data_IF_729226665987
#
_entry.id   IF_729226665987
#
_cell.length_a   1.000
_cell.length_b   1.000
_cell.length_c   1.000
_cell.angle_alpha   90.00
_cell.angle_beta   90.00
_cell.angle_gamma   90.00
#
_symmetry.space_group_name_H-M   'P 1'
#
loop_
_entity.id
_entity.type
_entity.pdbx_description
1 polymer ?
#
# COMPACT_ATOMS: atom_id res chain seq x y z
N UNK A 1 70.26 43.92 -23.08
CA UNK A 1 69.35 43.38 -22.91
C UNK A 1 69.21 42.16 -22.63
N UNK A 2 69.22 41.12 -21.57
CA UNK A 2 68.87 39.98 -21.28
C UNK A 2 67.56 39.83 -20.82
N UNK A 3 67.34 38.46 -21.59
CA UNK A 3 66.11 37.25 -21.63
C UNK A 3 66.24 36.37 -20.53
N UNK A 4 65.85 36.60 -19.07
CA UNK A 4 65.89 35.59 -18.05
C UNK A 4 64.95 34.60 -18.37
N UNK A 5 65.34 33.03 -18.82
CA UNK A 5 64.71 31.68 -19.18
C UNK A 5 63.93 31.06 -17.48
N UNK A 6 62.65 31.73 -17.17
CA UNK A 6 62.32 30.55 -16.08
C UNK A 6 62.20 29.60 -16.66
N UNK A 7 62.66 28.03 -16.05
CA UNK A 7 62.47 26.77 -16.34
C UNK A 7 61.14 26.40 -15.04
N UNK A 8 60.23 25.66 -16.05
CA UNK A 8 59.27 25.25 -14.87
C UNK A 8 59.62 23.54 -15.07
N UNK A 9 59.38 23.19 -13.98
CA UNK A 9 60.28 21.88 -13.11
C UNK A 9 58.79 21.23 -13.67
N UNK A 10 58.41 20.24 -14.16
CA UNK A 10 57.38 19.25 -14.31
C UNK A 10 58.17 18.26 -13.06
N UNK A 11 56.68 18.04 -12.12
CA UNK A 11 56.62 16.96 -11.25
C UNK A 11 57.06 15.62 -11.89
N UNK A 12 57.50 14.74 -11.48
CA UNK A 12 58.10 13.62 -12.06
C UNK A 12 57.38 12.39 -11.97
N UNK A 13 56.89 11.17 -12.63
CA UNK A 13 55.51 9.77 -12.59
C UNK A 13 55.78 9.78 -10.97
N UNK A 14 55.13 9.36 -10.27
CA UNK A 14 55.04 8.82 -8.88
C UNK A 14 54.75 7.36 -9.00
N UNK A 15 55.67 6.28 -8.25
CA UNK A 15 55.33 5.41 -8.31
C UNK A 15 55.00 4.64 -8.15
N UNK A 16 54.31 3.46 -9.16
CA UNK A 16 53.52 2.64 -9.51
C UNK A 16 52.83 1.88 -8.61
N UNK A 17 52.18 1.55 -7.39
CA UNK A 17 52.48 0.31 -6.94
C UNK A 17 51.84 -0.90 -7.90
N UNK A 18 52.72 -1.57 -7.63
CA UNK A 18 52.94 -2.51 -8.46
C UNK A 18 52.01 -4.19 -7.59
N UNK A 19 50.81 -4.10 -8.37
CA UNK A 19 50.12 -5.41 -7.57
C UNK A 19 51.06 -6.53 -7.90
N UNK A 20 51.51 -7.26 -7.22
CA UNK A 20 51.82 -8.55 -7.18
C UNK A 20 50.47 -9.45 -7.29
N UNK A 21 50.54 -9.98 -8.13
CA UNK A 21 49.66 -10.83 -8.42
C UNK A 21 50.09 -12.33 -8.26
N UNK A 22 49.72 -12.20 -6.95
CA UNK A 22 50.15 -14.23 -6.90
C UNK A 22 49.23 -14.78 -7.57
N UNK A 23 50.04 -15.75 -8.09
CA UNK A 23 49.79 -16.68 -9.46
C UNK A 23 48.76 -17.83 -8.73
N UNK A 24 47.30 -18.00 -8.26
CA UNK A 24 46.26 -18.62 -7.22
C UNK A 24 46.29 -20.38 -8.39
N UNK A 25 46.78 -20.83 -7.98
CA UNK A 25 46.64 -21.84 -9.16
C UNK A 25 45.45 -22.71 -9.55
N UNK A 26 45.07 -23.11 -10.60
CA UNK A 26 43.82 -23.19 -11.35
C UNK A 26 42.91 -23.98 -10.38
N UNK A 27 43.53 -25.18 -9.30
CA UNK A 27 42.56 -25.73 -8.56
C UNK A 27 42.07 -24.78 -7.26
N UNK A 28 42.99 -24.28 -6.99
CA UNK A 28 42.58 -23.27 -5.79
C UNK A 28 41.53 -22.67 -6.25
N UNK A 29 41.56 -21.81 -7.55
CA UNK A 29 40.63 -20.80 -7.62
C UNK A 29 39.50 -21.81 -8.40
N UNK A 30 39.33 -22.80 -8.83
CA UNK A 30 37.91 -23.67 -9.16
C UNK A 30 37.59 -23.82 -7.33
N UNK A 31 38.26 -24.50 -6.67
CA UNK A 31 37.45 -24.97 -5.16
C UNK A 31 37.51 -23.69 -4.81
N UNK A 32 37.70 -22.70 -4.39
CA UNK A 32 36.89 -21.65 -4.04
C UNK A 32 35.64 -20.96 -4.86
N UNK A 33 35.43 -21.10 -6.50
CA UNK A 33 34.23 -20.52 -7.05
C UNK A 33 33.28 -21.76 -6.52
N UNK A 34 33.58 -22.98 -6.31
CA UNK A 34 32.62 -24.08 -5.85
C UNK A 34 32.57 -23.74 -4.54
N UNK A 35 32.72 -23.29 -3.79
CA UNK A 35 33.06 -22.72 -2.19
C UNK A 35 31.79 -21.82 -2.19
N UNK A 36 31.48 -20.70 -3.22
CA UNK A 36 30.92 -19.90 -3.47
C UNK A 36 29.44 -20.18 -3.73
N UNK A 37 29.35 -21.25 -4.90
CA UNK A 37 28.33 -21.51 -5.65
C UNK A 37 27.72 -22.72 -4.42
N UNK A 38 28.29 -23.32 -3.72
CA UNK A 38 27.64 -24.30 -2.41
C UNK A 38 26.92 -23.45 -1.19
N UNK A 39 27.88 -22.44 -0.42
CA UNK A 39 27.64 -21.34 0.37
C UNK A 39 26.35 -20.43 -0.47
N UNK A 40 25.78 -19.85 -1.59
CA UNK A 40 25.05 -19.67 -2.15
C UNK A 40 23.83 -20.64 -2.31
N UNK A 41 23.97 -21.96 -2.23
CA UNK A 41 23.21 -22.74 -2.69
C UNK A 41 21.97 -23.23 -1.30
N UNK A 42 22.96 -23.68 -0.32
CA UNK A 42 22.61 -23.37 1.18
C UNK A 42 21.82 -22.98 1.79
N UNK A 43 22.16 -21.39 1.16
CA UNK A 43 21.59 -20.47 1.68
C UNK A 43 19.87 -20.14 1.04
N UNK A 44 19.63 -21.03 0.04
CA UNK A 44 18.76 -21.13 -0.62
C UNK A 44 17.04 -22.11 0.08
N UNK A 45 17.63 -23.40 0.45
CA UNK A 45 17.11 -24.35 1.24
C UNK A 45 16.65 -24.32 2.43
N UNK A 46 17.18 -23.50 3.50
CA UNK A 46 16.53 -23.62 4.82
C UNK A 46 14.89 -22.50 4.46
N UNK A 47 14.20 -23.46 4.68
CA UNK A 47 12.80 -23.22 4.31
C UNK A 47 12.67 -22.49 5.43
N UNK A 48 13.46 -21.15 6.08
CA UNK A 48 13.09 -20.17 7.15
C UNK A 48 12.70 -18.87 6.55
N UNK A 49 12.02 -18.07 7.13
CA UNK A 49 11.68 -16.69 6.77
C UNK A 49 13.19 -16.01 6.06
N UNK A 50 13.04 -15.56 5.27
CA UNK A 50 14.03 -14.82 4.49
C UNK A 50 14.30 -13.63 5.10
N UNK A 51 15.24 -13.85 5.93
CA UNK A 51 15.96 -13.04 6.77
C UNK A 51 16.93 -12.46 6.16
N UNK A 52 16.65 -11.35 5.87
CA UNK A 52 17.88 -10.35 4.89
C UNK A 52 19.37 -9.92 5.84
N UNK A 53 19.00 -10.05 6.84
CA UNK A 53 19.82 -9.47 8.38
C UNK A 53 19.98 -7.43 7.93
N UNK A 54 19.29 -7.06 6.89
CA UNK A 54 19.01 -5.54 6.60
C UNK A 54 18.25 -5.27 7.94
N UNK A 55 19.03 -3.52 7.98
CA UNK A 55 18.14 -3.10 8.75
C UNK A 55 16.86 -2.61 8.13
N UNK A 56 16.02 -2.28 9.51
CA UNK A 56 14.46 -2.47 9.07
C UNK A 56 14.33 -1.13 8.95
N UNK A 57 13.62 -0.90 7.49
CA UNK A 57 13.16 0.20 6.66
C UNK A 57 12.29 1.24 7.43
N UNK A 58 11.97 2.79 7.38
CA UNK A 58 10.88 2.85 8.02
C UNK A 58 9.65 2.72 7.02
N UNK A 59 8.49 3.06 7.91
CA UNK A 59 7.13 2.24 7.32
C UNK A 59 6.93 0.35 7.18
N UNK A 60 8.11 0.09 8.22
CA UNK A 60 7.90 -1.69 8.02
C UNK A 60 6.81 -2.05 9.39
N UNK A 61 6.00 -2.03 8.73
CA UNK A 61 4.86 -3.11 9.72
C UNK A 61 5.40 -4.54 9.92
N UNK A 62 4.83 -4.77 11.80
CA UNK A 62 5.32 -5.93 11.96
C UNK A 62 4.66 -7.18 11.26
N UNK A 63 4.84 -8.50 10.65
CA UNK A 63 4.52 -9.71 9.74
C UNK A 63 3.77 -10.13 10.90
N UNK A 64 2.25 -10.42 10.84
CA UNK A 64 1.06 -11.13 11.05
C UNK A 64 0.46 -10.29 11.96
N UNK A 65 0.48 -8.88 11.87
CA UNK A 65 -0.42 -7.88 12.30
C UNK A 65 -1.65 -7.36 11.19
N UNK A 66 -1.06 -6.97 10.08
CA UNK A 66 -2.17 -6.73 9.39
C UNK A 66 -1.97 -7.03 7.88
N UNK A 67 -1.77 -8.46 7.52
CA UNK A 67 -1.67 -9.15 6.37
C UNK A 67 -3.16 -9.17 5.94
N UNK A 68 -3.88 -10.06 6.90
CA UNK A 68 -5.37 -10.18 6.65
C UNK A 68 -5.98 -8.89 6.13
N UNK A 69 -5.79 -8.20 6.76
CA UNK A 69 -6.32 -6.42 6.23
C UNK A 69 -6.22 -6.17 4.65
N UNK A 70 -4.63 -6.42 4.69
CA UNK A 70 -4.36 -6.59 3.76
C UNK A 70 -4.50 -7.10 2.01
N UNK A 71 -4.27 -8.19 2.39
CA UNK A 71 -4.47 -9.51 1.37
C UNK A 71 -6.25 -9.89 0.95
N UNK A 72 -6.50 -9.52 0.03
CA UNK A 72 -7.88 -10.27 -0.92
C UNK A 72 -7.86 -11.17 -1.30
N UNK A 73 -8.87 -12.63 -1.69
CA UNK A 73 -8.98 -12.99 -2.59
C UNK A 73 -9.37 -12.46 -4.41
N UNK A 74 -8.98 -12.77 -4.87
CA UNK A 74 -9.53 -12.37 -6.28
C UNK A 74 -10.55 -13.02 -6.61
N UNK A 75 -11.57 -12.57 -7.49
CA UNK A 75 -12.60 -13.33 -8.06
C UNK A 75 -12.07 -13.76 -9.23
N UNK A 76 -12.52 -15.40 -9.79
CA UNK A 76 -12.22 -15.62 -10.84
C UNK A 76 -12.06 -14.63 -12.19
N UNK A 77 -10.78 -14.97 -12.97
CA UNK A 77 -10.86 -14.23 -14.30
C UNK A 77 -10.13 -12.50 -13.56
N UNK A 78 -10.26 -12.22 -12.61
CA UNK A 78 -10.11 -10.72 -11.91
C UNK A 78 -8.17 -10.39 -12.35
N UNK A 79 -7.73 -11.59 -11.87
CA UNK A 79 -6.31 -10.76 -12.25
C UNK A 79 -5.93 -10.57 -13.98
N UNK A 80 -6.37 -11.76 -14.54
CA UNK A 80 -6.52 -11.80 -16.02
C UNK A 80 -6.88 -10.58 -16.51
N UNK A 81 -8.20 -9.92 -16.54
CA UNK A 81 -9.01 -9.04 -16.01
C UNK A 81 -7.74 -7.27 -16.28
N UNK A 82 -7.26 -7.06 -14.73
CA UNK A 82 -6.16 -6.41 -14.63
C UNK A 82 -5.15 -6.62 -15.39
N UNK A 83 -4.71 -7.76 -16.06
CA UNK A 83 -3.41 -7.74 -16.83
C UNK A 83 -3.68 -7.40 -17.56
N UNK A 84 -5.40 -7.55 -18.66
CA UNK A 84 -5.74 -7.30 -20.37
C UNK A 84 -5.49 -5.66 -20.22
N UNK A 85 -6.18 -5.17 -19.18
CA UNK A 85 -6.48 -3.66 -18.99
C UNK A 85 -4.75 -2.80 -18.65
N UNK A 86 -3.98 -3.49 -17.93
CA UNK A 86 -3.30 -3.03 -18.29
C UNK A 86 -1.99 -2.94 -19.00
N UNK A 87 -2.02 -3.95 -20.07
CA UNK A 87 -1.26 -4.41 -21.34
C UNK A 87 -2.09 -3.27 -22.32
N UNK A 88 -3.55 -2.83 -22.63
CA UNK A 88 -4.04 -2.21 -23.23
C UNK A 88 -3.82 -0.73 -23.47
N UNK A 89 -3.40 -0.55 -21.65
CA UNK A 89 -3.17 0.66 -21.33
C UNK A 89 -1.75 1.29 -21.89
N UNK A 90 -0.70 -0.02 -22.19
CA UNK A 90 0.73 -0.02 -22.48
C UNK A 90 0.90 0.27 -23.87
N UNK A 91 -0.25 -0.57 -24.81
CA UNK A 91 -0.25 -0.21 -26.30
C UNK A 91 -0.73 1.20 -26.78
N UNK A 92 -1.90 2.08 -25.80
CA UNK A 92 -2.40 3.21 -26.40
C UNK A 92 -1.02 4.55 -25.78
N UNK A 93 -0.08 3.73 -24.72
CA UNK A 93 0.94 4.87 -24.65
C UNK A 93 1.67 5.53 -25.97
N UNK A 94 1.12 5.08 -26.78
CA UNK A 94 1.91 5.80 -28.02
C UNK A 94 1.27 6.68 -28.37
N UNK A 95 -0.11 6.32 -28.88
CA UNK A 95 -1.15 7.16 -29.13
C UNK A 95 -1.63 8.52 -28.63
N UNK A 96 -1.67 7.88 -27.01
CA UNK A 96 -1.35 9.36 -25.85
C UNK A 96 -0.36 10.31 -26.39
N UNK A 97 0.61 10.17 -26.43
CA UNK A 97 1.51 10.35 -26.35
C UNK A 97 1.38 11.53 -27.47
N UNK A 98 1.47 10.57 -29.12
CA UNK A 98 0.74 11.66 -29.95
C UNK A 98 -0.35 12.72 -30.26
N UNK A 99 -1.44 12.51 -29.75
CA UNK A 99 -2.47 13.15 -29.60
C UNK A 99 -2.41 14.69 -28.10
N UNK A 100 -1.23 13.95 -27.53
CA UNK A 100 -1.21 15.24 -26.96
C UNK A 100 -0.13 16.47 -27.17
N UNK A 101 0.69 16.06 -28.46
CA UNK A 101 1.92 16.56 -29.41
C UNK A 101 0.98 17.25 -30.28
N UNK A 102 0.25 16.64 -30.25
CA UNK A 102 -0.65 17.05 -31.76
C UNK A 102 -1.59 18.36 -31.33
N UNK A 103 -1.97 18.66 -30.46
CA UNK A 103 -2.94 19.26 -29.70
C UNK A 103 -2.04 20.24 -29.11
N UNK A 104 -0.47 20.48 -28.73
CA UNK A 104 0.35 20.80 -28.03
C UNK A 104 0.16 21.40 -26.37
N UNK A 105 -0.80 20.15 -26.27
CA UNK A 105 -0.62 20.48 -24.60
C UNK A 105 0.19 19.45 -23.35
N UNK A 106 0.37 20.11 -22.73
CA UNK A 106 1.21 18.66 -21.68
C UNK A 106 0.27 17.60 -20.78
N UNK A 107 0.90 16.64 -21.06
CA UNK A 107 0.29 15.35 -20.72
C UNK A 107 -0.71 15.52 -19.18
N UNK A 108 -1.57 14.91 -19.11
CA UNK A 108 -2.49 15.01 -17.20
C UNK A 108 -1.65 14.05 -16.54
N UNK A 109 -1.99 14.33 -15.36
CA UNK A 109 -1.53 13.70 -14.23
C UNK A 109 -1.23 12.05 -13.90
N UNK A 110 -2.68 11.59 -14.94
CA UNK A 110 -2.72 10.18 -15.53
C UNK A 110 -2.28 9.59 -16.61
N UNK A 111 -1.87 10.11 -17.63
CA UNK A 111 -1.20 9.98 -18.82
C UNK A 111 0.28 9.84 -18.23
N UNK A 112 0.91 10.73 -17.81
CA UNK A 112 1.82 10.87 -17.09
C UNK A 112 2.22 8.98 -16.76
N UNK A 113 0.89 8.31 -15.78
CA UNK A 113 1.06 7.16 -14.93
C UNK A 113 1.52 6.45 -15.89
N UNK A 114 0.74 6.31 -17.25
CA UNK A 114 0.26 5.32 -18.19
C UNK A 114 1.69 5.02 -19.00
N UNK A 115 2.46 6.65 -19.19
CA UNK A 115 4.06 6.92 -19.54
C UNK A 115 4.87 5.72 -18.64
N UNK A 116 4.41 5.75 -17.42
CA UNK A 116 5.66 4.67 -17.03
C UNK A 116 5.41 3.24 -17.05
N UNK A 117 4.47 3.34 -17.63
CA UNK A 117 3.92 1.25 -17.89
C UNK A 117 5.17 1.25 -19.13
N UNK A 118 6.00 -0.01 -19.23
CA UNK A 118 6.95 -0.71 -20.08
C UNK A 118 6.58 -2.32 -20.10
N UNK A 119 7.18 -2.89 -21.32
CA UNK A 119 6.73 -4.31 -21.31
C UNK A 119 7.75 -5.03 -20.17
N UNK A 120 9.09 -4.47 -19.04
CA UNK A 120 9.13 -4.77 -18.33
C UNK A 120 8.76 -5.16 -17.40
N UNK A 121 8.05 -4.24 -17.11
CA UNK A 121 7.11 -3.48 -15.72
C UNK A 121 5.53 -4.77 -16.10
N UNK A 122 4.96 -4.70 -17.23
CA UNK A 122 4.05 -5.59 -17.30
C UNK A 122 4.07 -7.30 -17.38
N UNK A 123 5.56 -7.64 -17.67
CA UNK A 123 6.24 -8.99 -17.80
C UNK A 123 6.22 -8.92 -15.63
N UNK A 124 6.44 -8.52 -15.07
CA UNK A 124 6.65 -8.39 -14.02
C UNK A 124 5.42 -8.41 -13.10
N UNK A 125 4.48 -7.53 -13.54
CA UNK A 125 3.04 -7.47 -12.95
C UNK A 125 2.41 -8.87 -13.61
N UNK A 126 2.51 -9.55 -14.36
CA UNK A 126 2.17 -11.21 -14.85
C UNK A 126 2.27 -11.63 -13.90
N UNK A 127 3.56 -11.99 -13.13
CA UNK A 127 4.22 -13.25 -12.94
C UNK A 127 3.78 -12.66 -11.25
N UNK A 128 3.33 -11.85 -10.38
CA UNK A 128 2.84 -11.27 -9.25
C UNK A 128 1.42 -11.50 -9.61
N UNK A 129 0.28 -11.92 -10.28
CA UNK A 129 -0.92 -12.03 -10.54
C UNK A 129 -1.13 -13.29 -10.55
N UNK A 130 0.10 -14.37 -11.42
CA UNK A 130 0.22 -15.57 -11.37
C UNK A 130 0.23 -16.25 -10.14
N UNK A 131 1.24 -15.61 -9.09
CA UNK A 131 1.34 -15.84 -7.89
C UNK A 131 0.21 -15.42 -7.21
N UNK A 132 -0.73 -14.47 -7.12
CA UNK A 132 -1.49 -13.94 -6.20
C UNK A 132 -2.90 -15.26 -6.79
N UNK A 133 -2.83 -15.58 -8.00
CA UNK A 133 -3.77 -16.47 -8.70
C UNK A 133 -3.83 -18.15 -7.50
N UNK A 134 -2.57 -18.20 -7.21
CA UNK A 134 -1.97 -19.84 -6.83
C UNK A 134 -1.90 -19.44 -5.37
N UNK A 135 -1.76 -18.45 -4.76
CA UNK A 135 -1.66 -18.08 -3.14
C UNK A 135 -2.87 -17.37 -2.74
N UNK A 136 -4.46 -17.28 -3.43
CA UNK A 136 -5.48 -16.96 -2.76
C UNK A 136 -5.03 -15.51 -2.59
N UNK A 137 -4.50 -14.97 -3.03
CA UNK A 137 -3.82 -13.26 -3.20
C UNK A 137 -2.95 -13.01 -1.99
N UNK A 138 -2.12 -14.27 -1.50
CA UNK A 138 -1.28 -13.82 -0.51
C UNK A 138 0.08 -13.73 -1.15
N UNK A 139 0.33 -12.72 -1.69
CA UNK A 139 1.45 -12.07 -1.91
C UNK A 139 2.74 -11.73 -1.68
N UNK A 140 4.21 -12.14 -1.46
CA UNK A 140 4.88 -12.05 -0.58
C UNK A 140 6.44 -12.76 -0.91
N UNK A 141 6.40 -12.66 -2.25
CA UNK A 141 7.66 -13.08 -3.06
C UNK A 141 9.62 -12.45 -2.26
N UNK A 142 10.00 -13.32 -2.89
CA UNK A 142 11.11 -12.38 -2.65
C UNK A 142 11.76 -11.92 -3.57
N UNK A 143 12.79 -10.87 -3.75
CA UNK A 143 13.70 -10.44 -4.59
C UNK A 143 13.62 -11.34 -5.95
N UNK A 144 14.82 -12.28 -5.63
CA UNK A 144 15.01 -13.18 -6.07
C UNK A 144 14.39 -14.07 -6.59
N UNK A 145 13.51 -14.88 -6.56
CA UNK A 145 11.72 -14.86 -6.58
C UNK A 145 11.11 -14.44 -7.74
N UNK A 146 11.19 -13.18 -7.85
CA UNK A 146 10.69 -12.20 -8.87
C UNK A 146 11.63 -12.23 -9.76
N UNK A 147 12.73 -12.04 -9.81
CA UNK A 147 14.17 -12.07 -10.52
C UNK A 147 13.88 -13.35 -11.81
N UNK A 148 14.19 -14.43 -10.86
CA UNK A 148 14.06 -15.98 -11.19
C UNK A 148 12.51 -15.79 -12.38
N UNK A 149 11.89 -15.53 -11.86
CA UNK A 149 10.76 -16.25 -12.59
C UNK A 149 10.51 -15.33 -13.92
N UNK A 150 10.57 -14.07 -13.72
CA UNK A 150 10.45 -12.86 -14.52
C UNK A 150 11.58 -12.75 -15.90
N UNK A 151 13.18 -13.52 -15.72
CA UNK A 151 14.01 -13.97 -15.87
C UNK A 151 14.49 -11.82 -16.30
N UNK A 152 14.41 -11.41 -15.34
CA UNK A 152 14.68 -9.65 -15.83
C UNK A 152 15.71 -9.38 -14.13
N UNK A 153 16.82 -8.56 -14.73
CA UNK A 153 17.57 -8.28 -13.79
C UNK A 153 16.98 -7.44 -12.52
N UNK A 154 17.99 -7.64 -11.47
CA UNK A 154 17.43 -6.81 -10.39
C UNK A 154 16.95 -5.41 -10.64
N UNK A 155 18.06 -4.68 -11.22
CA UNK A 155 18.02 -3.57 -11.70
C UNK A 155 16.05 -3.53 -12.49
N UNK A 156 16.28 -4.14 -13.49
CA UNK A 156 14.98 -4.22 -14.04
C UNK A 156 14.08 -4.22 -13.27
N UNK A 157 13.37 -5.25 -12.09
CA UNK A 157 12.39 -5.31 -11.02
C UNK A 157 12.36 -4.38 -9.91
N UNK A 158 13.26 -4.09 -9.51
CA UNK A 158 13.38 -2.96 -8.67
C UNK A 158 12.60 -0.99 -9.47
N UNK A 159 13.04 -0.85 -10.70
CA UNK A 159 12.25 -0.25 -11.42
C UNK A 159 11.10 -0.43 -11.89
N UNK A 160 10.81 -1.65 -12.60
CA UNK A 160 9.33 -2.06 -13.04
C UNK A 160 8.27 -1.71 -11.48
N UNK A 161 8.93 -2.51 -10.00
CA UNK A 161 8.14 -2.72 -9.04
C UNK A 161 7.53 -0.51 -8.21
N UNK A 162 8.55 -0.21 -8.79
CA UNK A 162 8.44 1.65 -8.45
C UNK A 162 7.70 2.22 -9.46
N UNK A 163 7.80 1.68 -10.99
CA UNK A 163 6.68 2.24 -12.00
C UNK A 163 5.43 1.65 -11.43
N UNK A 164 4.90 0.10 -11.25
CA UNK A 164 3.63 -0.53 -11.28
C UNK A 164 3.27 0.57 -9.94
N UNK A 165 3.61 0.66 -9.13
CA UNK A 165 3.53 1.56 -7.52
C UNK A 165 3.09 2.91 -7.73
N UNK A 166 3.80 3.54 -8.81
CA UNK A 166 3.54 4.82 -9.16
C UNK A 166 2.70 5.02 -10.27
N UNK A 167 2.23 3.98 -11.23
CA UNK A 167 0.84 3.74 -12.04
C UNK A 167 -0.04 3.86 -10.90
N UNK A 168 0.11 3.23 -9.88
CA UNK A 168 -0.96 2.74 -9.13
C UNK A 168 -1.91 1.02 -9.04
N UNK A 169 -1.09 0.57 -10.05
CA UNK A 169 -1.64 -1.38 -9.91
C UNK A 169 -0.68 -1.90 -8.94
N UNK A 170 0.12 -1.47 -8.44
CA UNK A 170 0.65 -2.25 -7.23
C UNK A 170 0.62 -1.12 -5.88
N UNK A 171 0.00 -1.84 -5.24
CA UNK A 171 0.23 -1.34 -3.63
C UNK A 171 1.36 -2.35 -2.72
N UNK A 172 2.44 -1.48 -2.06
CA UNK A 172 3.68 -2.20 -1.44
C UNK A 172 3.65 -1.89 -0.44
N UNK A 173 3.93 -3.06 0.94
CA UNK A 173 3.90 -3.19 2.13
C UNK A 173 5.16 -3.32 2.85
N UNK A 174 6.04 -3.07 3.12
CA UNK A 174 6.96 -3.18 3.77
C UNK A 174 6.88 -4.26 5.23
N UNK A 175 7.61 -5.38 5.38
CA UNK A 175 7.16 -6.41 6.62
C UNK A 175 8.66 -6.40 7.44
N UNK A 176 8.62 -6.35 8.48
CA UNK A 176 9.86 -6.91 9.85
C UNK A 176 9.13 -7.98 10.43
N UNK A 177 10.17 -8.77 10.99
CA UNK A 177 10.08 -9.19 12.00
C UNK A 177 10.98 -9.68 13.12
N UNK A 178 10.31 -9.68 14.15
CA UNK A 178 11.25 -9.83 15.29
C UNK A 178 12.06 -10.88 15.60
N UNK A 179 13.47 -10.30 15.83
CA UNK A 179 14.51 -11.53 15.95
C UNK A 179 14.58 -11.81 17.83
N UNK A 180 14.47 -13.17 18.53
CA UNK A 180 14.58 -13.52 19.55
C UNK A 180 15.60 -12.83 20.17
N UNK A 181 15.75 -12.26 21.54
CA UNK A 181 17.16 -11.76 21.65
C UNK A 181 17.94 -13.13 21.92
N UNK A 182 19.29 -13.25 21.51
CA UNK A 182 20.17 -14.15 21.67
C UNK A 182 21.42 -13.65 22.67
N UNK A 183 22.13 -14.73 23.20
CA UNK A 183 22.96 -14.57 24.53
C UNK A 183 24.17 -12.83 23.71
N UNK A 184 24.59 -13.31 22.42
CA UNK A 184 25.16 -12.21 21.43
C UNK A 184 24.41 -10.85 21.76
N UNK A 185 23.17 -10.88 21.59
CA UNK A 185 22.49 -10.04 21.41
C UNK A 185 21.11 -9.59 21.80
N UNK A 186 21.58 -8.93 23.51
CA UNK A 186 20.25 -9.28 24.43
C UNK A 186 18.93 -7.97 24.14
N UNK A 187 19.48 -7.27 23.27
CA UNK A 187 18.13 -6.17 23.00
C UNK A 187 17.48 -6.72 21.39
N UNK A 188 16.05 -7.65 22.43
CA UNK A 188 15.43 -7.70 20.55
C UNK A 188 15.67 -6.63 19.63
N UNK A 189 15.65 -7.19 18.53
CA UNK A 189 15.63 -6.32 16.96
C UNK A 189 14.91 -6.73 16.08
N UNK A 190 14.28 -6.13 15.39
CA UNK A 190 13.64 -6.47 14.13
C UNK A 190 14.31 -6.73 12.90
N UNK A 191 13.96 -7.81 12.07
CA UNK A 191 15.07 -7.84 10.89
C UNK A 191 14.19 -7.60 9.58
N UNK A 192 14.63 -6.98 8.56
CA UNK A 192 13.40 -6.86 7.40
C UNK A 192 13.22 -8.42 6.73
N UNK A 193 11.74 -8.66 6.36
CA UNK A 193 11.56 -9.30 5.60
C UNK A 193 11.09 -9.39 3.94
N UNK A 194 10.38 -10.64 3.44
CA UNK A 194 10.05 -9.89 2.13
C UNK A 194 8.30 -8.86 1.93
N UNK A 195 8.69 -8.09 1.52
CA UNK A 195 7.56 -7.51 0.99
C UNK A 195 6.05 -7.92 0.78
N UNK A 196 5.00 -7.46 1.00
CA UNK A 196 3.51 -7.81 0.62
C UNK A 196 3.05 -7.04 -0.44
N UNK A 197 2.94 -7.67 -1.28
CA UNK A 197 2.11 -7.05 -3.42
C UNK A 197 0.47 -7.31 -2.67
N UNK A 198 0.03 -5.89 -3.15
CA UNK A 198 -1.24 -5.97 -3.41
C UNK A 198 -1.38 -5.51 -4.63
N UNK A 199 -2.51 -6.07 -5.75
CA UNK A 199 -2.63 -5.48 -6.91
C UNK A 199 -3.75 -5.52 -7.62
N UNK A 200 -4.40 -3.57 -7.97
CA UNK A 200 -5.24 -4.03 -8.15
C UNK A 200 -5.22 -2.31 -9.33
N UNK A 201 -6.70 -2.92 -10.53
CA UNK A 201 -6.70 -1.69 -10.86
C UNK A 201 -7.18 0.07 -10.56
N UNK A 202 -6.17 1.16 -10.76
CA UNK A 202 -7.01 2.38 -10.06
C UNK A 202 -7.86 2.95 -11.49
N UNK A 203 -9.16 3.52 -10.33
CA UNK A 203 -10.32 3.66 -11.09
C UNK A 203 -9.93 4.93 -12.07
N UNK A 204 -8.76 5.64 -12.02
CA UNK A 204 -8.59 6.83 -12.66
C UNK A 204 -8.06 6.78 -14.21
N UNK A 205 -7.39 5.31 -14.20
CA UNK A 205 -7.07 4.48 -15.16
C UNK A 205 -8.10 4.37 -16.24
N UNK A 206 -9.31 4.32 -16.01
CA UNK A 206 -10.37 3.54 -16.27
C UNK A 206 -10.85 3.91 -17.68
N UNK A 207 -10.84 5.70 -17.45
CA UNK A 207 -11.63 6.53 -18.61
C UNK A 207 -10.36 6.53 -19.87
N UNK A 208 -9.42 5.92 -19.72
CA UNK A 208 -8.46 5.62 -20.69
C UNK A 208 -8.70 4.68 -21.56
N UNK A 209 -9.59 3.01 -21.17
CA UNK A 209 -9.87 1.81 -21.32
C UNK A 209 -11.07 1.70 -22.62
N UNK A 210 -10.76 0.71 -23.48
CA UNK A 210 -12.17 0.90 -24.34
C UNK A 210 -12.98 0.36 -23.58
N UNK A 211 -14.37 1.27 -24.29
CA UNK A 211 -15.51 0.52 -23.43
C UNK A 211 -15.59 -0.81 -23.25
N UNK A 212 -15.25 -1.77 -24.05
CA UNK A 212 -15.37 -2.87 -23.67
C UNK A 212 -14.75 -4.00 -22.67
N UNK A 213 -13.83 -2.73 -21.77
CA UNK A 213 -12.81 -3.42 -21.00
C UNK A 213 -13.47 -2.46 -19.57
N UNK A 214 -14.28 -1.63 -19.39
CA UNK A 214 -14.84 -0.75 -18.39
C UNK A 214 -15.56 -1.37 -17.55
N UNK A 215 -15.54 -1.38 -16.58
CA UNK A 215 -16.54 -2.09 -15.32
C UNK A 215 -17.64 -1.38 -16.01
N UNK A 216 -18.86 -2.32 -15.82
CA UNK A 216 -20.29 -1.72 -16.35
C UNK A 216 -20.36 -1.63 -14.75
N UNK A 217 -20.84 0.07 -15.05
CA UNK A 217 -21.72 0.60 -13.67
C UNK A 217 -22.50 0.32 -12.92
N UNK A 218 -22.92 0.24 -11.79
CA UNK A 218 -23.44 -0.86 -10.89
C UNK A 218 -25.04 -0.16 -10.97
N UNK A 219 -26.04 -0.97 -11.24
CA UNK A 219 -27.40 -0.09 -11.13
C UNK A 219 -27.50 0.76 -10.31
N UNK A 220 -28.52 1.68 -10.55
CA UNK A 220 -28.88 3.04 -9.61
C UNK A 220 -29.46 2.31 -8.39
N UNK A 221 -30.64 1.85 -8.52
CA UNK A 221 -31.27 0.78 -7.43
C UNK A 221 -29.83 0.32 -6.21
N UNK A 222 -29.45 -0.20 -6.98
CA UNK A 222 -27.92 -1.15 -6.02
C UNK A 222 -26.45 0.35 -5.45
N UNK A 223 -26.60 1.16 -6.35
CA UNK A 223 -26.11 2.29 -5.53
C UNK A 223 -26.63 3.34 -4.54
N UNK A 224 -28.32 3.08 -4.76
CA UNK A 224 -29.24 4.12 -4.02
C UNK A 224 -29.22 3.40 -2.64
N UNK A 225 -29.00 1.62 -2.97
CA UNK A 225 -29.49 1.05 -1.32
C UNK A 225 -28.46 0.77 -0.89
N UNK A 226 -26.76 1.34 -1.46
CA UNK A 226 -26.07 1.72 -0.26
C UNK A 226 -25.51 3.22 -0.06
N UNK A 227 -26.28 4.00 -0.35
CA UNK A 227 -26.42 5.50 0.25
C UNK A 227 -27.23 5.40 1.24
N UNK A 228 -28.57 4.45 0.47
CA UNK A 228 -29.33 4.67 1.68
C UNK A 228 -28.58 3.61 3.40
N UNK A 229 -28.08 2.57 3.21
CA UNK A 229 -27.46 1.92 4.01
C UNK A 229 -26.47 2.99 4.43
N UNK A 230 -25.72 3.84 3.95
CA UNK A 230 -24.67 4.32 4.92
C UNK A 230 -25.48 5.56 6.12
N UNK A 231 -26.25 6.24 4.87
CA UNK A 231 -27.49 7.12 5.78
C UNK A 231 -27.77 6.30 7.00
N UNK A 232 -28.41 4.98 6.72
CA UNK A 232 -28.92 4.45 8.01
C UNK A 232 -27.47 4.03 9.29
N UNK A 233 -26.35 3.87 8.92
CA UNK A 233 -25.87 3.78 9.67
C UNK A 233 -25.33 4.81 10.74
N UNK A 234 -25.43 6.16 9.74
CA UNK A 234 -24.76 7.54 10.17
C UNK A 234 -25.81 7.94 11.01
N UNK A 235 -27.42 7.59 10.70
CA UNK A 235 -28.01 7.85 11.78
C UNK A 235 -28.52 7.47 13.10
N UNK A 236 -28.16 5.58 12.75
CA UNK A 236 -28.03 5.25 14.03
C UNK A 236 -26.89 5.52 14.89
N UNK A 237 -26.15 5.86 14.46
CA UNK A 237 -24.61 6.71 14.98
C UNK A 237 -25.07 7.64 15.86
N UNK A 238 -25.76 8.55 15.27
CA UNK A 238 -25.85 9.54 16.22
C UNK A 238 -27.28 9.31 17.42
N UNK A 239 -27.85 8.09 17.33
CA UNK A 239 -28.94 7.66 17.97
C UNK A 239 -28.13 7.35 19.39
N UNK A 240 -26.91 6.95 19.17
CA UNK A 240 -25.83 6.19 20.55
C UNK A 240 -25.32 6.62 21.46
N UNK A 241 -24.84 6.56 22.81
CA UNK A 241 -24.78 7.19 23.34
C UNK A 241 -23.08 7.24 23.24
N UNK A 242 -22.66 8.35 23.61
CA UNK A 242 -21.13 8.30 23.83
C UNK A 242 -20.27 7.27 24.64
N UNK A 243 -21.51 6.62 25.32
CA UNK A 243 -20.79 5.74 26.27
C UNK A 243 -20.73 4.47 24.93
N UNK A 244 -22.37 3.87 24.43
CA UNK A 244 -21.99 3.20 23.17
C UNK A 244 -20.58 2.89 22.00
N UNK A 245 -20.78 4.06 21.73
CA UNK A 245 -19.74 4.21 20.67
C UNK A 245 -18.32 3.63 21.17
N UNK A 246 -18.35 4.53 22.58
CA UNK A 246 -16.78 4.23 23.13
C UNK A 246 -16.38 2.54 23.27
N UNK A 247 -17.33 2.01 23.73
CA UNK A 247 -17.72 0.60 24.07
C UNK A 247 -17.39 -0.46 23.03
N UNK A 248 -17.78 -0.09 21.33
CA UNK A 248 -17.96 -0.69 20.55
C UNK A 248 -17.56 -0.94 18.98
N UNK A 249 -16.64 0.80 18.85
CA UNK A 249 -15.99 0.88 18.14
C UNK A 249 -14.14 0.97 18.36
N UNK A 250 -14.01 0.94 19.59
CA UNK A 250 -12.46 0.49 20.13
C UNK A 250 -12.12 -0.97 20.77
N UNK A 251 -11.25 -1.42 19.32
CA UNK A 251 -10.70 -3.33 19.61
C UNK A 251 -9.73 -3.21 20.79
N UNK A 252 -8.85 -2.21 20.85
CA UNK A 252 -7.99 -2.23 22.07
C UNK A 252 -8.57 -1.69 23.49
N UNK A 253 -8.38 -2.54 24.55
CA UNK A 253 -8.45 -2.70 25.85
C UNK A 253 -8.14 -1.28 26.60
N UNK A 254 -6.72 -0.94 26.54
CA UNK A 254 -6.39 0.15 26.86
C UNK A 254 -7.35 1.73 26.75
N UNK A 255 -7.51 1.94 25.11
CA UNK A 255 -7.66 3.13 24.41
C UNK A 255 -9.40 3.06 24.90
N UNK A 256 -9.95 1.71 24.73
CA UNK A 256 -11.38 1.94 24.93
C UNK A 256 -11.71 2.49 26.49
N UNK A 257 -10.63 1.73 27.67
CA UNK A 257 -11.05 2.72 28.96
C UNK A 257 -11.03 3.70 29.04
N UNK A 258 -9.89 4.66 28.49
CA UNK A 258 -9.53 6.27 28.17
C UNK A 258 -10.93 6.95 27.46
N UNK A 259 -11.70 6.30 26.31
CA UNK A 259 -12.96 6.79 25.55
C UNK A 259 -13.99 6.41 26.35
N UNK A 260 -14.31 5.16 27.47
CA UNK A 260 -14.98 5.32 28.44
C UNK A 260 -15.30 6.26 29.56
N UNK A 261 -13.92 6.66 30.18
CA UNK A 261 -13.78 7.58 30.84
C UNK A 261 -14.19 9.02 29.79
N UNK A 262 -14.04 9.24 28.83
CA UNK A 262 -14.14 10.87 28.29
C UNK A 262 -15.59 10.65 27.90
N UNK A 263 -16.01 9.71 27.90
CA UNK A 263 -17.90 9.69 27.26
C UNK A 263 -18.71 9.69 28.51
N UNK A 264 -18.14 9.10 30.15
CA UNK A 264 -18.54 9.42 30.66
C UNK A 264 -18.80 10.73 31.17
N UNK A 265 -17.80 11.40 31.28
CA UNK A 265 -17.38 12.86 31.63
C UNK A 265 -18.15 13.78 30.44
N UNK A 266 -18.18 13.55 29.41
CA UNK A 266 -19.06 14.14 27.80
C UNK A 266 -20.84 14.01 28.69
N UNK A 267 -21.20 13.03 29.42
CA UNK A 267 -22.52 12.77 29.34
C UNK A 267 -23.01 13.54 31.15
N UNK A 268 -21.73 13.43 32.07
CA UNK A 268 -22.00 14.10 33.30
C UNK A 268 -22.41 15.71 32.79
N UNK A 269 -21.04 16.07 32.00
CA UNK A 269 -21.46 17.49 31.62
C UNK A 269 -22.38 18.01 30.62
N UNK A 270 -23.51 16.80 29.48
CA UNK A 270 -25.03 16.95 29.23
C UNK A 270 -25.45 17.25 30.04
N UNK A 271 -25.49 16.06 31.11
CA UNK A 271 -26.16 15.77 32.44
C UNK A 271 -26.73 17.55 33.11
N UNK A 272 -25.17 18.10 33.20
CA UNK A 272 -25.26 19.06 34.38
C UNK A 272 -25.86 20.29 33.53
N UNK A 273 -25.56 20.27 32.07
CA UNK A 273 -26.03 21.41 30.85
C UNK A 273 -27.63 21.58 31.11
N UNK A 274 -28.12 20.61 30.76
CA UNK A 274 -29.78 19.95 30.42
C UNK A 274 -30.41 20.22 32.26
N UNK A 275 -29.86 20.54 33.09
CA UNK A 275 -30.10 20.38 34.43
C UNK A 275 -31.14 21.83 34.56
N UNK A 276 -31.62 23.00 33.58
CA UNK A 276 -32.55 23.75 33.61
C UNK A 276 -33.45 23.13 34.70
N UNK A 277 -34.43 24.00 35.30
CA UNK A 277 -35.28 23.23 36.18
C UNK A 277 -36.29 23.17 34.90
N UNK A 278 -36.98 22.27 34.48
CA UNK A 278 -38.21 21.57 34.01
C UNK A 278 -39.20 22.61 34.67
N UNK A 279 -39.37 24.26 33.57
CA UNK A 279 -40.87 24.78 33.67
C UNK A 279 -42.07 24.02 33.95
N UNK A 280 -42.19 23.99 35.29
CA UNK A 280 -43.41 23.10 36.11
C UNK A 280 -44.40 23.26 35.39
N UNK A 281 -44.82 22.51 33.89
CA UNK A 281 -46.63 23.03 33.30
C UNK A 281 -47.64 22.59 34.04
N UNK A 282 -47.46 22.51 35.57
CA UNK A 282 -48.33 22.98 36.42
C UNK A 282 -49.03 23.78 36.06
N UNK A 283 -48.74 24.88 35.81
CA UNK A 283 -48.89 26.37 36.17
C UNK A 283 -49.84 26.57 34.58
N UNK A 284 -50.70 25.74 33.80
CA UNK A 284 -51.69 26.42 32.98
C UNK A 284 -52.57 25.63 33.89
N UNK A 285 -53.84 27.55 34.34
CA UNK A 285 -55.16 26.83 33.81
C UNK A 285 -55.56 26.35 33.07
N UNK A 286 -56.32 24.93 33.32
CA UNK A 286 -57.10 24.80 32.39
C UNK A 286 -58.24 25.33 32.67
N UNK A 287 -58.38 26.56 31.50
CA UNK A 287 -60.03 27.23 31.41
C UNK A 287 -60.79 26.41 30.13
N UNK A 288 -61.51 25.51 30.94
CA UNK A 288 -62.40 25.07 30.39
C UNK A 288 -63.68 25.98 30.09
N UNK A 289 -63.36 26.41 29.09
CA UNK A 289 -64.56 27.09 28.35
C UNK A 289 -64.71 26.22 27.85
N UNK A 290 -66.39 25.32 27.62
CA UNK A 290 -67.17 24.76 26.76
C UNK A 290 -67.68 25.51 25.51
N UNK A 291 -67.35 25.04 24.31
CA UNK A 291 -68.13 25.34 22.91
C UNK A 291 -69.21 24.07 22.71
N UNK A 292 -70.57 24.79 23.11
CA UNK A 292 -71.60 23.84 23.07
C UNK A 292 -71.76 23.65 21.47
N UNK A 293 -72.16 22.81 21.24
CA UNK A 293 -72.49 21.34 20.23
C UNK A 293 -73.46 22.77 19.32
N UNK A 294 -73.06 23.21 18.05
CA UNK A 294 -73.97 23.61 16.87
C UNK A 294 -74.09 22.03 15.67
N UNK A 295 -75.25 21.53 16.15
CA UNK A 295 -75.95 20.65 14.98
C UNK A 295 -76.21 21.43 13.59
N UNK A 296 -75.81 21.32 12.74
CA UNK A 296 -76.55 21.89 10.92
C UNK A 296 -77.20 20.21 10.70
N UNK A 297 -78.16 20.05 10.40
CA UNK A 297 -78.75 19.58 9.64
C UNK A 297 -79.23 20.10 8.34
N UNK A 298 -78.98 19.85 7.28
CA UNK A 298 -79.21 20.06 6.37
C UNK A 298 -78.56 19.04 4.95
#
# INVERSE_FOLDING_TARGET
>A
MRVLRHGISLPGPSPKRGWKMQAVSVARASFMALERITTTQTRARAGGSNRTRAKVHPNSRLAGTFEDDFFFSYAKGETDRIYARAAELEDQKNAIRRSAKAEGRVLTPDERRIMLLTPGALKILKVLLELARTCAGKVFPTWEWIEQKSGRSRATVHRALKNLAAVGLLNKQRRCVPIEPTADRPKAKNEQTSNVYRMRFPNCLVRFLPHRMRPIPLPDDVVRGEVDRIEAIAAMRLWRSPRQVAAEDFADDGLRRIMLSLATAVEKQESQKNGQPLIDSSILPINGDGLDGQRFNA
#
